data_IF_040562035256
#
_entry.id   IF_040562035256
#
_cell.length_a   1.000
_cell.length_b   1.000
_cell.length_c   1.000
_cell.angle_alpha   90.00
_cell.angle_beta   90.00
_cell.angle_gamma   90.00
#
_symmetry.space_group_name_H-M   'P 1'
#
loop_
_entity.id
_entity.type
_entity.pdbx_description
1 polymer ?
#
# COMPACT_ATOMS: atom_id res chain seq x y z
N UNK A 1 -8.90 5.44 5.93
CA UNK A 1 -9.28 4.46 5.79
C UNK A 1 -8.12 3.78 7.13
N UNK A 2 -7.96 4.17 8.28
CA UNK A 2 -6.63 3.63 9.30
C UNK A 2 -7.43 2.40 10.30
N UNK A 3 -8.30 2.29 10.88
CA UNK A 3 -8.70 1.48 11.28
C UNK A 3 -8.74 -0.19 11.38
N UNK A 4 -8.83 -0.59 9.34
CA UNK A 4 -8.75 -1.86 9.05
C UNK A 4 -7.56 -1.98 8.87
N UNK A 5 -6.35 -1.21 8.74
CA UNK A 5 -4.99 -1.44 8.81
C UNK A 5 -4.93 -1.24 9.67
N UNK A 6 -5.00 -0.87 10.59
CA UNK A 6 -4.60 -1.25 12.39
C UNK A 6 -5.02 -2.78 12.34
N UNK A 7 -6.00 -3.14 12.60
CA UNK A 7 -6.57 -4.53 12.75
C UNK A 7 -5.54 -5.07 11.92
N UNK A 8 -5.31 -5.35 10.73
CA UNK A 8 -4.43 -6.36 10.12
C UNK A 8 -2.85 -6.05 10.54
N UNK A 9 -2.22 -4.50 11.11
CA UNK A 9 -1.37 -4.94 11.97
C UNK A 9 -1.04 -5.76 13.26
N UNK A 10 -2.52 -5.72 13.74
CA UNK A 10 -2.94 -6.79 15.14
C UNK A 10 -2.60 -7.88 14.91
N UNK A 11 -2.95 -8.18 13.66
CA UNK A 11 -3.34 -9.95 13.14
C UNK A 11 -1.75 -10.28 13.02
N UNK A 12 -0.81 -9.25 12.16
CA UNK A 12 0.46 -9.43 11.64
C UNK A 12 1.53 -9.91 12.97
N UNK A 13 1.14 -8.84 13.68
CA UNK A 13 1.79 -8.60 15.47
C UNK A 13 1.91 -10.41 15.98
N UNK A 14 0.69 -10.37 15.80
CA UNK A 14 0.50 -12.16 16.37
C UNK A 14 1.10 -13.06 15.10
N UNK A 15 1.36 -13.02 14.56
CA UNK A 15 1.97 -14.01 13.46
C UNK A 15 3.23 -13.91 12.76
N UNK A 16 3.88 -13.16 13.33
CA UNK A 16 5.62 -13.04 13.14
C UNK A 16 5.67 -12.95 14.95
N UNK A 17 6.76 -13.85 14.74
CA UNK A 17 8.04 -13.92 16.03
C UNK A 17 8.68 -12.33 16.06
N UNK A 18 9.75 -12.07 14.88
CA UNK A 18 10.41 -10.74 14.89
C UNK A 18 9.74 -10.00 13.65
N UNK A 19 8.22 -9.70 14.07
CA UNK A 19 7.49 -8.81 13.29
C UNK A 19 8.11 -7.86 12.46
N UNK A 20 8.84 -6.88 12.69
CA UNK A 20 9.85 -6.12 11.95
C UNK A 20 10.76 -6.35 10.89
N UNK A 21 11.47 -7.41 10.89
CA UNK A 21 12.41 -8.22 10.51
C UNK A 21 11.58 -9.11 9.79
N UNK A 22 10.80 -10.27 10.30
CA UNK A 22 10.09 -11.07 9.27
C UNK A 22 9.39 -10.46 8.16
N UNK A 23 8.57 -9.48 8.53
CA UNK A 23 7.67 -9.07 7.70
C UNK A 23 8.47 -8.12 6.43
N UNK A 24 9.80 -7.61 6.67
CA UNK A 24 10.32 -6.84 6.05
C UNK A 24 11.25 -7.86 4.84
N UNK A 25 11.94 -8.85 5.64
CA UNK A 25 12.34 -10.45 4.74
C UNK A 25 10.87 -10.47 3.89
N UNK A 26 10.00 -11.30 4.47
CA UNK A 26 8.91 -11.67 3.15
C UNK A 26 8.20 -10.10 2.00
N UNK A 27 8.35 -8.76 2.15
CA UNK A 27 7.93 -7.48 1.54
C UNK A 27 9.61 -7.89 0.34
N UNK A 28 10.57 -7.67 0.79
CA UNK A 28 11.96 -7.98 0.07
C UNK A 28 11.85 -9.45 -0.58
N UNK A 29 11.72 -10.26 -0.25
CA UNK A 29 11.01 -11.43 -1.14
C UNK A 29 10.13 -11.16 -2.40
N UNK A 30 8.93 -10.68 -2.31
CA UNK A 30 7.87 -10.36 -2.92
C UNK A 30 8.30 -8.98 -4.21
N UNK A 31 9.54 -8.02 -3.84
CA UNK A 31 9.61 -7.06 -4.77
C UNK A 31 10.91 -7.98 -5.13
N UNK A 32 11.59 -8.80 -5.19
CA UNK A 32 12.70 -9.60 -5.28
C UNK A 32 14.15 -8.35 -4.83
N UNK A 33 14.07 -7.42 -4.18
CA UNK A 33 15.41 -6.67 -3.68
C UNK A 33 15.67 -6.60 -1.87
N UNK A 34 16.64 -6.48 -2.10
CA UNK A 34 17.46 -6.83 -0.58
C UNK A 34 17.69 -5.43 0.11
N UNK A 35 17.44 -3.69 -0.90
CA UNK A 35 17.72 -2.75 -0.54
C UNK A 35 16.81 -2.29 0.37
N UNK A 36 15.31 -2.84 0.25
CA UNK A 36 14.46 -2.25 0.77
C UNK A 36 14.48 -1.96 2.49
N UNK A 37 14.35 -0.94 3.31
CA UNK A 37 14.37 -1.03 4.33
C UNK A 37 13.40 -0.08 4.84
N UNK A 38 13.65 0.14 6.39
CA UNK A 38 12.84 1.04 7.28
C UNK A 38 12.95 2.33 7.67
N UNK A 39 12.70 3.58 7.19
CA UNK A 39 12.83 4.66 7.39
C UNK A 39 12.79 4.77 9.02
N UNK A 40 13.99 4.88 9.58
CA UNK A 40 14.24 4.79 11.50
C UNK A 40 13.61 6.60 11.33
N UNK A 41 13.79 7.52 10.79
CA UNK A 41 13.85 8.82 11.07
C UNK A 41 11.94 9.00 10.59
N UNK A 42 11.54 8.39 9.64
CA UNK A 42 10.10 8.57 9.29
C UNK A 42 8.74 7.93 10.63
N UNK A 43 9.67 6.77 11.12
CA UNK A 43 8.43 5.95 11.98
C UNK A 43 8.35 6.82 13.41
N UNK A 44 10.12 7.44 13.84
CA UNK A 44 9.93 8.09 14.79
C UNK A 44 9.24 8.92 14.62
N UNK A 45 9.38 10.08 13.78
CA UNK A 45 8.43 11.14 13.15
C UNK A 45 7.20 10.61 13.35
N UNK A 46 6.34 9.90 12.52
CA UNK A 46 5.09 9.71 12.67
C UNK A 46 4.30 8.91 14.02
N UNK A 47 5.47 8.62 15.03
CA UNK A 47 4.86 7.87 16.58
C UNK A 47 4.98 9.07 17.33
N UNK A 48 5.59 10.11 17.15
CA UNK A 48 5.52 11.16 17.71
C UNK A 48 4.73 12.06 17.62
N UNK A 49 4.11 12.33 16.80
CA UNK A 49 2.79 13.11 16.09
C UNK A 49 1.43 12.36 16.11
N UNK A 50 1.12 10.86 15.81
CA UNK A 50 0.48 9.65 15.97
C UNK A 50 -1.00 9.75 16.59
N UNK A 51 -1.23 10.77 17.38
CA UNK A 51 -2.28 10.40 18.31
C UNK A 51 -3.44 10.53 17.84
N UNK A 52 -4.14 10.60 16.52
CA UNK A 52 -4.82 10.13 16.09
C UNK A 52 -5.43 9.05 15.57
N UNK A 53 -3.91 8.15 15.14
CA UNK A 53 -3.92 6.63 15.04
C UNK A 53 -3.56 5.83 16.44
N UNK A 54 -3.29 6.88 17.78
CA UNK A 54 -3.49 6.28 19.49
C UNK A 54 -4.69 6.28 19.78
N UNK A 55 -5.92 7.07 19.46
CA UNK A 55 -7.32 7.26 20.18
C UNK A 55 -7.56 6.13 19.00
N UNK A 56 -7.37 6.04 17.61
CA UNK A 56 -8.05 5.14 17.19
C UNK A 56 -8.28 3.38 17.48
N UNK A 57 -6.89 3.32 17.72
CA UNK A 57 -6.36 2.10 17.97
C UNK A 57 -7.11 1.68 19.45
N UNK A 58 -6.65 2.32 20.59
CA UNK A 58 -7.69 2.60 21.41
C UNK A 58 -9.21 2.17 21.32
N UNK A 59 -9.73 3.08 20.94
CA UNK A 59 -11.08 2.85 20.46
C UNK A 59 -11.78 2.01 19.36
N UNK A 60 -10.84 1.10 18.72
CA UNK A 60 -11.29 -0.21 18.21
C UNK A 60 -11.02 -1.44 19.01
N UNK A 61 -9.81 -1.35 20.01
CA UNK A 61 -9.93 -1.91 20.58
C UNK A 61 -11.05 -2.25 21.58
N UNK A 62 -11.24 -1.25 22.22
CA UNK A 62 -12.84 -1.66 23.25
C UNK A 62 -13.72 -2.05 22.57
N UNK A 63 -13.72 -2.40 21.56
CA UNK A 63 -15.02 -2.93 20.89
C UNK A 63 -14.27 -4.38 20.62
N UNK A 64 -13.25 -4.90 21.03
CA UNK A 64 -12.50 -6.27 20.77
C UNK A 64 -11.98 -6.27 19.76
N UNK A 65 -11.96 -5.33 18.74
CA UNK A 65 -11.16 -5.88 17.47
C UNK A 65 -9.72 -6.10 17.38
N UNK A 66 -8.82 -5.42 18.42
CA UNK A 66 -7.33 -5.59 18.78
C UNK A 66 -7.31 -6.13 19.99
N UNK A 67 -6.27 -7.24 19.64
CA UNK A 67 -5.66 -8.67 20.74
C UNK A 67 -4.81 -7.97 21.27
N UNK A 68 -3.81 -7.47 21.04
CA UNK A 68 -2.56 -7.24 21.24
C UNK A 68 -2.12 -5.49 21.77
N UNK A 69 -1.15 -5.78 22.71
CA UNK A 69 -0.71 -3.74 23.15
C UNK A 69 -1.30 -2.95 22.23
N UNK A 70 -1.80 -1.94 22.19
CA UNK A 70 -2.01 -0.90 21.47
C UNK A 70 -0.51 0.07 20.74
N UNK A 71 0.00 0.27 21.79
CA UNK A 71 1.64 0.44 21.50
C UNK A 71 2.83 -0.60 20.71
N UNK A 72 2.50 -2.01 21.05
CA UNK A 72 2.79 -3.08 20.01
C UNK A 72 2.64 -3.04 18.61
N UNK A 73 1.25 -3.02 18.65
CA UNK A 73 0.63 -2.36 16.89
C UNK A 73 0.95 -1.47 16.25
N UNK A 74 0.84 -0.20 17.20
CA UNK A 74 1.19 0.97 16.62
C UNK A 74 2.70 1.21 16.02
N UNK A 75 3.15 0.64 17.15
CA UNK A 75 5.04 0.80 16.52
C UNK A 75 4.99 -0.25 15.36
N UNK A 76 4.34 -1.31 15.10
CA UNK A 76 4.49 -1.90 13.88
C UNK A 76 4.12 -1.29 12.11
N UNK A 77 2.97 -0.48 12.87
CA UNK A 77 1.95 0.23 11.85
C UNK A 77 2.87 1.40 11.33
N UNK A 78 3.38 2.06 12.56
CA UNK A 78 4.54 3.48 11.71
C UNK A 78 5.76 2.45 11.22
N UNK A 79 6.30 1.80 11.28
CA UNK A 79 7.34 0.79 10.82
C UNK A 79 6.67 0.50 9.38
N UNK A 80 5.76 -0.14 9.10
CA UNK A 80 5.49 -0.35 7.81
C UNK A 80 4.87 0.71 6.82
N UNK A 81 5.14 1.92 7.44
CA UNK A 81 4.09 3.28 6.59
C UNK A 81 5.84 3.58 6.37
N UNK A 82 7.00 3.20 6.98
CA UNK A 82 7.79 3.98 6.92
C UNK A 82 9.25 3.39 5.94
N UNK A 83 8.44 2.25 5.22
CA UNK A 83 9.15 1.28 4.26
C UNK A 83 9.43 2.52 3.20
N UNK A 84 10.68 2.38 2.58
CA UNK A 84 11.34 3.41 1.58
C UNK A 84 11.83 2.09 0.57
N UNK A 85 11.64 2.96 -0.86
CA UNK A 85 11.41 1.75 -1.88
C UNK A 85 11.30 3.27 -3.34
N UNK A 86 12.11 2.36 -4.16
CA UNK A 86 12.14 3.62 -5.60
C UNK A 86 10.90 3.06 -6.31
N UNK A 87 10.43 3.59 -7.23
CA UNK A 87 8.95 3.69 -8.38
C UNK A 87 9.40 2.24 -9.06
N UNK A 88 10.35 1.06 -9.32
CA UNK A 88 11.01 0.40 -9.43
C UNK A 88 10.51 -1.24 -8.86
N UNK A 89 11.35 -0.62 -7.58
CA UNK A 89 10.74 -1.52 -6.38
C UNK A 89 9.35 -2.07 -6.33
N UNK A 90 8.64 -0.42 -5.97
CA UNK A 90 7.08 -0.41 -6.00
C UNK A 90 6.69 -1.55 -6.52
N UNK A 91 6.82 -1.17 -7.81
CA UNK A 91 6.04 -1.28 -9.65
C UNK A 91 6.11 -2.82 -9.28
N UNK A 92 7.29 -3.90 -9.09
CA UNK A 92 7.56 -4.93 -9.19
C UNK A 92 6.95 -5.51 -8.02
N UNK A 93 6.73 -5.14 -6.69
CA UNK A 93 6.19 -5.43 -5.92
C UNK A 93 4.74 -5.39 -6.20
N UNK A 94 4.40 -4.55 -6.68
CA UNK A 94 2.96 -4.70 -7.23
C UNK A 94 2.37 -5.55 -8.52
N UNK A 95 3.60 -6.46 -9.28
CA UNK A 95 3.12 -6.99 -10.16
C UNK A 95 2.71 -8.29 -10.08
N UNK A 96 2.34 -8.88 -8.96
CA UNK A 96 1.63 -10.26 -8.74
C UNK A 96 0.20 -9.80 -8.91
N UNK A 97 0.06 -8.55 -8.65
CA UNK A 97 -1.92 -8.18 -9.11
C UNK A 97 -1.85 -8.03 -10.96
N UNK A 98 -1.10 -7.92 -11.39
CA UNK A 98 -1.32 -7.59 -12.62
C UNK A 98 -0.87 -9.14 -13.60
N UNK A 99 0.39 -9.51 -13.03
CA UNK A 99 0.65 -10.63 -13.73
C UNK A 99 -0.01 -12.12 -12.81
N UNK A 100 -0.12 -13.07 -13.69
CA UNK A 100 -1.10 -14.59 -12.63
C UNK A 100 0.03 -15.22 -12.35
N UNK A 101 1.09 -15.12 -13.34
CA UNK A 101 2.32 -15.77 -13.36
C UNK A 101 3.46 -15.59 -12.72
N UNK A 102 2.98 -14.29 -11.82
CA UNK A 102 3.80 -13.49 -10.60
C UNK A 102 4.67 -14.71 -9.31
N UNK A 103 5.54 -15.33 -9.57
CA UNK A 103 6.28 -15.40 -8.37
C UNK A 103 7.27 -14.85 -7.74
N UNK A 104 7.13 -15.02 -6.32
CA UNK A 104 8.30 -13.97 -5.43
C UNK A 104 9.76 -14.66 -5.29
N UNK A 105 11.15 -13.82 -5.07
CA UNK A 105 12.50 -14.89 -5.35
C UNK A 105 12.79 -16.22 -4.98
N UNK A 106 11.58 -17.14 -4.15
CA UNK A 106 11.43 -18.24 -3.89
C UNK A 106 10.56 -18.81 -4.49
N UNK A 107 10.20 -18.29 -5.67
CA UNK A 107 9.62 -19.28 -6.62
C UNK A 107 7.90 -19.41 -5.77
N UNK A 108 7.52 -18.70 -4.59
CA UNK A 108 6.37 -18.99 -4.22
C UNK A 108 5.46 -17.98 -4.81
N UNK A 109 3.92 -18.43 -4.98
CA UNK A 109 2.89 -17.72 -5.89
C UNK A 109 2.42 -16.78 -4.23
N UNK A 110 1.94 -15.59 -4.81
CA UNK A 110 1.35 -14.59 -3.69
C UNK A 110 0.27 -14.84 -3.29
N UNK A 111 -0.71 -14.63 -4.22
CA UNK A 111 -2.20 -14.94 -4.15
C UNK A 111 -2.60 -15.51 -5.91
N UNK A 112 -3.78 -16.12 -5.41
CA UNK A 112 -4.66 -16.94 -6.54
C UNK A 112 -5.36 -15.88 -7.14
N UNK A 113 -5.88 -16.32 -8.15
CA UNK A 113 -6.93 -14.99 -9.28
C UNK A 113 -7.88 -14.47 -8.52
N UNK A 114 -8.90 -15.30 -7.47
CA UNK A 114 -9.84 -15.16 -6.45
C UNK A 114 -9.57 -13.67 -5.46
N UNK A 115 -7.86 -14.29 -5.22
CA UNK A 115 -7.32 -13.60 -4.28
C UNK A 115 -7.36 -11.73 -4.90
N UNK A 116 -6.31 -12.04 -5.71
CA UNK A 116 -5.74 -10.72 -6.69
C UNK A 116 -7.33 -10.03 -7.22
N UNK A 117 -8.30 -10.55 -7.53
CA UNK A 117 -9.70 -10.10 -7.89
C UNK A 117 -10.28 -8.93 -7.04
N UNK A 118 -10.53 -9.22 -5.60
CA UNK A 118 -10.20 -8.56 -4.38
C UNK A 118 -9.75 -7.37 -3.98
N UNK A 119 -8.11 -7.66 -4.50
CA UNK A 119 -7.55 -6.73 -3.96
C UNK A 119 -7.35 -5.24 -4.70
N UNK A 120 -7.77 -6.08 -5.87
CA UNK A 120 -7.87 -4.50 -7.34
C UNK A 120 -9.31 -4.45 -6.83
N UNK A 121 -10.15 -4.90 -6.78
CA UNK A 121 -11.18 -4.04 -6.28
C UNK A 121 -11.23 -3.38 -5.19
N UNK A 122 -10.80 -3.71 -4.38
CA UNK A 122 -10.22 -2.79 -3.14
C UNK A 122 -9.45 -1.69 -3.50
N UNK A 123 -8.42 -2.00 -4.25
CA UNK A 123 -7.93 -0.56 -4.80
C UNK A 123 -8.67 0.10 -5.84
N UNK A 124 -9.57 -0.23 -6.64
CA UNK A 124 -10.26 0.31 -7.35
C UNK A 124 -10.99 1.18 -6.29
N UNK A 125 -11.86 0.68 -5.67
CA UNK A 125 -13.10 1.05 -5.06
C UNK A 125 -12.12 1.92 -3.92
N UNK A 126 -11.47 1.90 -2.79
CA UNK A 126 -10.64 2.50 -1.59
C UNK A 126 -9.53 3.13 -1.59
N UNK A 127 -8.90 3.04 -2.92
CA UNK A 127 -6.81 3.36 -3.72
C UNK A 127 -6.72 4.26 -3.18
N UNK A 128 -7.44 5.83 -2.89
CA UNK A 128 -7.11 7.29 -3.34
C UNK A 128 -8.36 7.94 -2.17
N UNK A 129 -8.46 7.78 -1.51
CA UNK A 129 -9.47 8.18 0.25
C UNK A 129 -10.56 8.55 -0.51
N UNK A 130 -10.94 9.61 -0.53
CA UNK A 130 -12.16 10.64 -0.93
C UNK A 130 -12.26 10.50 -2.39
N UNK A 131 -11.28 10.29 -3.42
CA UNK A 131 -10.65 10.42 -4.53
C UNK A 131 -10.60 9.35 -5.45
N UNK A 132 -10.91 8.44 -4.62
CA UNK A 132 -11.01 6.81 -5.53
C UNK A 132 -11.95 7.17 -6.75
N UNK A 133 -13.35 7.57 -6.47
CA UNK A 133 -14.06 7.93 -7.68
C UNK A 133 -13.90 8.49 -8.83
N UNK A 134 -13.15 10.22 -8.31
CA UNK A 134 -12.33 9.85 -9.50
C UNK A 134 -11.24 10.19 -10.21
N UNK A 135 -9.93 9.05 -9.17
CA UNK A 135 -9.29 8.54 -10.14
C UNK A 135 -9.87 7.39 -10.88
N UNK A 136 -10.60 6.66 -10.52
CA UNK A 136 -11.74 5.41 -11.49
C UNK A 136 -12.27 6.02 -12.47
N UNK A 137 -12.77 7.12 -12.47
CA UNK A 137 -13.36 7.59 -13.98
C UNK A 137 -12.23 8.47 -14.57
N UNK A 138 -11.16 9.06 -14.54
CA UNK A 138 -10.14 9.82 -14.84
C UNK A 138 -8.99 8.76 -15.38
N UNK A 139 -8.64 7.89 -14.36
CA UNK A 139 -7.46 6.67 -15.20
C UNK A 139 -8.18 5.89 -15.35
N UNK A 140 -8.95 5.22 -14.69
CA UNK A 140 -9.83 3.68 -15.20
C UNK A 140 -9.24 2.26 -14.52
N UNK A 141 -8.13 2.69 -13.43
CA UNK A 141 -7.27 1.34 -13.16
C UNK A 141 -7.54 1.46 -11.63
N UNK A 142 -7.32 0.13 -11.47
CA UNK A 142 -7.20 -0.06 -9.60
C UNK A 142 -5.75 0.50 -9.31
N UNK A 143 -5.79 1.44 -8.36
CA UNK A 143 -4.85 2.39 -7.64
C UNK A 143 -4.78 2.45 -5.89
N UNK A 144 -3.40 2.74 -5.90
CA UNK A 144 -3.41 3.00 -4.72
C UNK A 144 -2.36 4.19 -4.22
N UNK A 145 -2.76 5.26 -3.73
CA UNK A 145 -1.87 6.76 -3.49
C UNK A 145 -1.12 6.48 -2.20
N UNK A 146 -0.52 7.14 -1.37
CA UNK A 146 0.10 7.19 -0.41
C UNK A 146 0.35 8.42 -0.34
N UNK A 147 0.51 8.86 1.06
CA UNK A 147 1.01 10.40 1.39
C UNK A 147 2.61 10.67 1.79
N UNK A 148 3.37 9.51 1.14
CA UNK A 148 4.44 10.55 0.76
C UNK A 148 4.60 10.08 -0.64
N UNK A 149 4.22 10.48 -1.51
CA UNK A 149 3.99 10.86 -3.14
C UNK A 149 3.82 10.00 -3.92
N UNK A 150 3.54 8.76 -3.74
CA UNK A 150 3.55 7.73 -4.47
C UNK A 150 2.41 7.22 -4.88
N UNK A 151 2.03 6.34 -6.28
CA UNK A 151 0.69 6.63 -6.56
C UNK A 151 1.29 5.19 -7.97
N UNK A 152 0.74 3.76 -7.07
CA UNK A 152 0.38 2.64 -7.64
C UNK A 152 -0.86 2.76 -8.74
N UNK A 153 -0.69 2.30 -9.92
CA UNK A 153 -1.97 1.74 -10.51
C UNK A 153 -1.63 0.22 -11.37
N UNK A 154 -2.59 -0.23 -11.42
CA UNK A 154 -2.33 -1.96 -11.71
C UNK A 154 -3.44 -2.20 -12.90
N UNK A 155 -2.68 -2.63 -14.31
CA UNK A 155 -3.78 -3.12 -15.46
C UNK A 155 -3.59 -4.58 -15.71
N UNK A 156 -5.07 -5.17 -14.79
CA UNK A 156 -4.72 -6.90 -14.67
C UNK A 156 -4.46 -7.44 -16.25
N UNK A 157 -3.14 -8.65 -15.84
CA UNK A 157 -2.99 -9.00 -16.97
C UNK A 157 -2.00 -8.34 -17.87
N UNK A 158 -1.69 -6.98 -17.39
CA UNK A 158 -0.82 -6.02 -18.60
C UNK A 158 0.56 -5.78 -18.03
N UNK A 159 0.26 -4.87 -16.80
CA UNK A 159 1.43 -3.85 -16.27
C UNK A 159 0.94 -3.51 -14.78
N UNK A 160 1.86 -3.07 -14.00
CA UNK A 160 1.82 -2.04 -13.00
C UNK A 160 2.77 -0.93 -13.80
N UNK A 161 1.81 -0.06 -12.74
CA UNK A 161 2.64 1.45 -13.17
C UNK A 161 2.60 2.13 -11.83
N UNK A 162 4.15 2.59 -11.51
CA UNK A 162 4.30 3.31 -10.29
C UNK A 162 5.08 5.02 -10.94
N UNK A 163 3.66 6.02 -10.07
CA UNK A 163 4.54 7.32 -10.22
C UNK A 163 4.78 7.80 -9.11
N UNK A 164 5.75 8.66 -8.54
CA UNK A 164 6.11 9.30 -7.42
C UNK A 164 6.22 10.74 -7.80
N UNK A 165 5.68 11.70 -6.80
CA UNK A 165 5.57 13.24 -7.08
C UNK A 165 5.14 13.48 -5.48
N UNK A 166 6.57 15.17 -5.20
CA UNK A 166 6.50 15.52 -3.94
C UNK A 166 5.17 16.52 -3.31
N UNK A 167 4.46 16.83 -4.54
CA UNK A 167 3.57 18.16 -4.54
C UNK A 167 2.63 17.75 -4.50
N UNK A 168 1.56 18.09 -3.43
CA UNK A 168 0.45 17.68 -3.28
C UNK A 168 -0.92 18.87 -3.82
N UNK A 169 -1.91 18.19 -3.99
CA UNK A 169 -2.77 19.59 -4.33
C UNK A 169 -3.50 19.64 -3.17
N UNK A 170 -4.46 20.74 -2.83
CA UNK A 170 -5.29 20.38 -1.53
C UNK A 170 -5.75 19.68 -1.12
N UNK A 171 -6.41 18.62 -1.83
CA UNK A 171 -7.37 17.00 -1.97
C UNK A 171 -6.28 16.40 -1.07
N UNK A 172 -4.70 16.62 -1.04
CA UNK A 172 -3.61 15.12 -0.18
C UNK A 172 -3.56 14.47 -1.75
N UNK A 173 -3.91 14.43 -2.86
CA UNK A 173 -3.24 13.82 -3.99
C UNK A 173 -2.11 14.60 -4.66
N UNK A 174 -1.39 13.78 -5.43
CA UNK A 174 -0.34 14.48 -6.18
C UNK A 174 -0.60 14.32 -7.50
N UNK A 175 -0.97 15.84 -7.89
CA UNK A 175 -1.83 16.41 -9.09
C UNK A 175 -0.79 16.36 -10.10
N UNK A 176 0.26 16.18 -10.35
CA UNK A 176 1.55 15.54 -11.63
C UNK A 176 1.43 14.28 -11.90
N UNK A 177 1.24 13.26 -10.50
CA UNK A 177 1.15 11.45 -10.50
C UNK A 177 0.04 11.31 -11.45
N UNK A 178 -1.01 11.74 -10.77
CA UNK A 178 -2.67 11.73 -11.43
C UNK A 178 -2.75 12.34 -12.89
N UNK A 179 -2.43 13.37 -13.20
CA UNK A 179 -2.11 13.94 -14.71
C UNK A 179 -1.47 13.17 -15.37
N UNK A 180 -0.44 12.59 -15.08
CA UNK A 180 0.31 11.28 -15.84
C UNK A 180 -0.28 10.33 -16.20
N UNK A 181 -0.73 9.28 -15.69
CA UNK A 181 -1.50 8.54 -15.54
C UNK A 181 -2.78 8.45 -16.11
N UNK A 182 -3.59 9.82 -16.03
CA UNK A 182 -5.16 10.01 -16.94
C UNK A 182 -4.53 10.31 -18.31
N UNK A 183 -3.74 10.88 -18.37
CA UNK A 183 -3.13 11.04 -20.10
C UNK A 183 -2.28 9.85 -20.48
N UNK A 184 -1.34 9.21 -19.69
CA UNK A 184 -1.49 7.62 -20.62
C UNK A 184 -2.49 6.51 -20.85
N UNK A 185 -3.14 7.15 -19.67
CA UNK A 185 -4.41 5.94 -19.99
C UNK A 185 -5.27 6.37 -21.05
N UNK A 186 -5.24 7.62 -21.31
CA UNK A 186 -6.14 8.16 -22.35
C UNK A 186 -5.65 8.15 -23.77
N UNK A 187 -3.92 8.32 -24.26
CA UNK A 187 -3.03 7.95 -25.30
C UNK A 187 -2.79 6.40 -25.30
N UNK A 188 -3.01 6.13 -24.34
CA UNK A 188 -2.70 4.23 -24.84
C UNK A 188 -4.18 3.50 -25.22
N UNK A 189 -5.16 3.83 -24.67
CA UNK A 189 -6.72 4.18 -24.55
C UNK A 189 -6.57 2.83 -23.61
N UNK A 190 -6.01 2.81 -22.53
CA UNK A 190 -5.84 1.59 -21.64
C UNK A 190 -6.42 1.96 -20.59
N UNK A 191 -7.74 1.51 -20.15
CA UNK A 191 -9.12 1.30 -19.38
C UNK A 191 -9.37 0.66 -18.99
N UNK A 192 -10.01 -0.07 -17.59
CA UNK A 192 -10.78 -1.43 -17.64
C UNK A 192 -12.38 -0.82 -17.50
N UNK A 193 -12.66 -0.22 -17.48
CA UNK A 193 -13.84 0.46 -18.29
C UNK A 193 -14.55 0.46 -19.34
#
# INVERSE_FOLDING_TARGET
MNSGVTVICDMLVSHYENRKVDFLAAFRKLCKSSDISYSEAVAKSEASVGYRNKALCNFIKSFGNIKNEPEEVLDFYFHMCSIEMSCQELSQGFMYLANPNFTTSTGDNVLNLSKTKRVNAIMQTCGFYDESREFSFRVGLPGKSGVGGGIVAVYPSKYCIVVWSSKLNEKGNYYRGMKFLEAFTTETEESIF
#
